data_IF_272722435996
#
_entry.id   IF_272722435996
#
_cell.length_a   1.000
_cell.length_b   1.000
_cell.length_c   1.000
_cell.angle_alpha   90.00
_cell.angle_beta   90.00
_cell.angle_gamma   90.00
#
_symmetry.space_group_name_H-M   'P 1'
#
loop_
_entity.id
_entity.type
_entity.pdbx_description
1 polymer ?
#
# COMPACT_ATOMS: atom_id res chain seq x y z
N UNK A 1 2.11 15.82 -2.18
CA UNK A 1 0.83 15.21 -1.00
C UNK A 1 1.56 15.58 -0.03
N UNK A 2 0.48 15.87 0.91
CA UNK A 2 0.78 16.23 2.52
C UNK A 2 -0.60 15.07 3.65
N UNK A 3 0.50 14.13 4.53
CA UNK A 3 0.11 13.49 5.64
C UNK A 3 0.39 14.13 6.37
N UNK A 4 -0.54 13.54 7.38
CA UNK A 4 -0.92 13.80 8.62
C UNK A 4 -0.77 12.98 9.31
N UNK A 5 -0.66 12.44 10.68
CA UNK A 5 -0.58 11.10 11.74
C UNK A 5 -0.80 9.92 11.18
N UNK A 6 0.26 9.32 10.78
CA UNK A 6 0.71 8.56 9.73
C UNK A 6 1.25 7.32 10.74
N UNK A 7 1.05 6.83 11.74
CA UNK A 7 1.91 5.91 12.97
C UNK A 7 2.21 4.60 12.75
N UNK A 8 3.10 4.32 13.07
CA UNK A 8 4.03 2.78 12.51
C UNK A 8 3.01 1.79 13.32
N UNK A 9 1.90 1.88 12.18
CA UNK A 9 0.62 0.56 12.48
C UNK A 9 0.02 0.65 11.25
N UNK A 10 -0.74 -0.98 10.90
CA UNK A 10 -1.74 -0.53 9.81
C UNK A 10 -2.62 -2.24 10.53
N UNK A 11 -3.41 -1.71 9.90
CA UNK A 11 -4.34 -2.96 9.57
C UNK A 11 -4.87 -3.03 8.13
N UNK A 12 -5.18 -2.40 7.21
CA UNK A 12 -5.85 -2.18 5.92
C UNK A 12 -4.27 -1.71 5.31
N UNK A 13 -4.10 -2.35 3.71
CA UNK A 13 -3.42 -2.60 2.69
C UNK A 13 -4.16 -2.40 1.31
N UNK A 14 -3.86 -1.67 0.77
CA UNK A 14 -4.53 -0.88 -0.75
C UNK A 14 -3.34 -1.64 -1.93
N UNK A 15 -4.37 -2.11 -3.44
CA UNK A 15 -3.22 -2.19 -4.32
C UNK A 15 -4.21 -1.37 -5.11
N UNK A 16 -3.82 -0.72 -6.66
CA UNK A 16 -4.01 -0.17 -7.51
C UNK A 16 -3.77 -1.42 -8.99
N UNK A 17 -4.83 -1.96 -9.51
CA UNK A 17 -4.69 -2.79 -10.59
C UNK A 17 -3.95 -2.08 -12.22
N UNK A 18 -4.67 -1.00 -12.71
CA UNK A 18 -4.51 -0.13 -13.66
C UNK A 18 -3.08 0.35 -13.32
N UNK A 19 -2.55 1.03 -12.69
CA UNK A 19 -1.54 2.07 -12.59
C UNK A 19 -0.25 1.70 -11.81
N UNK A 20 0.42 1.60 -12.10
CA UNK A 20 1.97 2.32 -11.17
C UNK A 20 1.77 3.23 -9.97
N UNK A 21 2.37 3.74 -8.90
CA UNK A 21 2.47 4.54 -8.16
C UNK A 21 3.99 4.78 -7.99
N UNK A 22 4.63 6.10 -7.79
CA UNK A 22 6.03 6.60 -7.12
C UNK A 22 5.56 7.52 -5.70
N UNK A 23 6.69 6.99 -4.99
CA UNK A 23 6.24 7.69 -3.76
C UNK A 23 7.77 8.16 -3.21
N UNK A 24 8.41 9.25 -2.94
CA UNK A 24 9.80 9.79 -2.08
C UNK A 24 9.34 11.26 -1.22
N UNK A 25 9.53 10.64 -0.63
CA UNK A 25 9.13 11.72 0.84
C UNK A 25 10.66 13.48 0.44
N UNK A 26 9.55 14.26 0.75
CA UNK A 26 10.40 15.89 -0.09
C UNK A 26 11.64 15.80 1.27
N UNK A 27 12.72 16.37 0.76
CA UNK A 27 13.51 16.37 2.22
C UNK A 27 14.67 15.23 2.53
N UNK A 28 14.19 14.09 1.89
CA UNK A 28 14.99 12.90 1.73
C UNK A 28 14.78 11.95 3.51
N UNK A 29 13.40 12.57 4.47
CA UNK A 29 13.07 12.00 5.71
C UNK A 29 12.84 10.69 5.41
N UNK A 30 12.61 10.02 6.80
CA UNK A 30 12.65 8.51 6.83
C UNK A 30 10.99 8.25 7.27
N UNK A 31 11.00 7.18 6.25
CA UNK A 31 9.51 6.81 6.27
C UNK A 31 9.39 4.88 6.21
N UNK A 32 8.07 4.76 5.89
CA UNK A 32 8.11 2.93 6.01
C UNK A 32 7.05 2.72 5.00
N UNK A 33 6.75 1.48 4.77
CA UNK A 33 6.20 1.07 4.26
C UNK A 33 5.53 -0.66 4.26
N UNK A 34 4.18 -0.69 4.39
CA UNK A 34 4.54 -2.06 4.43
C UNK A 34 3.67 -2.67 2.60
N UNK A 35 4.36 -3.67 2.16
CA UNK A 35 4.01 -4.40 1.08
C UNK A 35 3.61 -5.62 1.37
N UNK A 36 2.97 -5.75 0.21
CA UNK A 36 2.58 -7.91 -0.03
C UNK A 36 2.39 -7.57 -1.79
N UNK A 37 2.96 -9.14 -2.19
CA UNK A 37 3.06 -9.56 -3.11
C UNK A 37 2.00 -9.11 -4.20
N UNK A 38 2.26 -8.60 -5.71
CA UNK A 38 0.82 -8.19 -6.15
C UNK A 38 0.32 -9.36 -6.51
N UNK A 39 -1.06 -9.84 -6.03
CA UNK A 39 -2.24 -10.58 -6.32
C UNK A 39 -3.20 -10.55 -7.39
N UNK A 40 -3.13 -9.85 -8.73
CA UNK A 40 -4.23 -9.45 -9.84
C UNK A 40 -3.78 -11.20 -10.70
N UNK A 41 -4.89 -11.69 -11.09
CA UNK A 41 -5.16 -12.94 -11.36
C UNK A 41 -6.48 -12.97 -12.48
N UNK A 42 -5.86 -13.58 -13.44
CA UNK A 42 -7.61 -13.53 -14.42
C UNK A 42 -8.67 -14.46 -13.69
N UNK A 43 -9.91 -13.68 -14.37
CA UNK A 43 -11.24 -14.47 -14.17
C UNK A 43 -11.29 -15.57 -14.04
N UNK A 44 -12.01 -16.27 -13.25
CA UNK A 44 -12.31 -17.91 -13.15
C UNK A 44 -11.28 -18.31 -12.59
N UNK A 45 -10.02 -18.48 -12.06
CA UNK A 45 -9.38 -18.84 -10.90
C UNK A 45 -10.61 -19.05 -9.77
N UNK A 46 -10.56 -20.60 -9.03
CA UNK A 46 -11.20 -20.95 -7.62
C UNK A 46 -11.07 -19.96 -6.46
N UNK A 47 -10.15 -19.55 -6.43
CA UNK A 47 -9.79 -18.59 -5.53
C UNK A 47 -9.75 -17.25 -5.44
N UNK A 48 -10.26 -16.91 -6.84
CA UNK A 48 -10.44 -15.09 -7.03
C UNK A 48 -11.02 -14.71 -6.35
N UNK A 49 -11.18 -13.18 -6.16
CA UNK A 49 -12.42 -12.49 -5.78
C UNK A 49 -12.39 -11.27 -6.80
N UNK A 50 -13.10 -10.99 -6.88
CA UNK A 50 -13.67 -9.29 -8.04
C UNK A 50 -13.48 -8.23 -7.12
N UNK A 51 -12.67 -7.79 -7.43
CA UNK A 51 -12.93 -6.23 -7.02
C UNK A 51 -13.86 -4.87 -7.70
N UNK A 52 -14.34 -4.17 -6.37
CA UNK A 52 -14.77 -3.34 -7.21
C UNK A 52 -14.76 -2.21 -8.49
N UNK A 53 -13.25 -2.44 -8.62
CA UNK A 53 -13.00 -2.13 -9.80
C UNK A 53 -12.88 -3.08 -11.14
N UNK A 54 -13.45 -3.90 -10.45
CA UNK A 54 -13.69 -4.91 -11.76
C UNK A 54 -12.72 -5.88 -12.09
N UNK A 55 -11.54 -5.90 -11.91
CA UNK A 55 -10.21 -6.82 -11.40
C UNK A 55 -10.19 -8.19 -10.75
N UNK A 56 -9.82 -9.46 -11.23
CA UNK A 56 -9.88 -10.14 -10.13
C UNK A 56 -8.46 -10.34 -9.29
N UNK A 57 -8.47 -10.81 -7.82
CA UNK A 57 -7.46 -10.80 -7.54
C UNK A 57 -7.47 -11.98 -6.57
N UNK A 58 -6.03 -12.47 -5.75
CA UNK A 58 -6.11 -13.24 -4.64
C UNK A 58 -6.34 -11.87 -3.18
N UNK A 59 -6.68 -12.38 -2.32
CA UNK A 59 -6.41 -11.43 -0.92
C UNK A 59 -5.20 -12.17 -0.35
N UNK A 60 -4.10 -10.95 0.05
CA UNK A 60 -3.08 -10.74 0.46
C UNK A 60 -2.93 -12.11 1.85
N UNK A 61 -2.28 -12.92 1.94
CA UNK A 61 -1.98 -13.08 3.39
C UNK A 61 -0.84 -12.37 4.46
N UNK A 62 -1.37 -12.44 5.22
CA UNK A 62 -0.74 -11.65 6.58
C UNK A 62 0.56 -12.13 7.18
N UNK A 63 1.31 -13.51 6.57
CA UNK A 63 2.61 -14.12 6.24
C UNK A 63 3.21 -13.22 5.58
N UNK A 64 2.52 -12.74 3.95
CA UNK A 64 3.45 -12.09 3.28
C UNK A 64 3.80 -10.61 3.29
N UNK A 65 3.24 -10.00 4.84
CA UNK A 65 3.19 -8.33 4.52
C UNK A 65 4.75 -8.49 4.77
N UNK A 66 5.15 -7.39 4.44
CA UNK A 66 6.62 -6.97 5.12
C UNK A 66 6.96 -5.67 5.00
N UNK A 67 7.59 -5.21 5.97
CA UNK A 67 7.81 -3.78 6.23
C UNK A 67 9.00 -3.22 5.98
N UNK A 68 9.18 -2.42 4.90
CA UNK A 68 10.61 -1.64 4.66
C UNK A 68 10.76 -0.15 5.33
N UNK A 69 11.69 0.33 5.99
CA UNK A 69 12.32 1.32 6.04
C UNK A 69 13.03 1.67 4.77
N UNK A 70 12.57 3.28 4.45
CA UNK A 70 13.30 3.88 3.40
C UNK A 70 13.88 5.26 3.74
N UNK A 71 14.86 5.09 3.85
CA UNK A 71 16.26 6.63 4.09
C UNK A 71 16.27 7.39 3.04
N UNK A 72 16.66 8.43 3.35
CA UNK A 72 17.55 9.46 2.12
C UNK A 72 16.42 9.64 1.55
N UNK A 73 17.11 9.99 -0.21
CA UNK A 73 16.59 10.92 -1.14
C UNK A 73 15.98 9.58 -1.52
N UNK A 74 15.51 8.31 -2.01
CA UNK A 74 15.15 7.54 -2.12
C UNK A 74 13.66 7.37 -2.85
N UNK A 75 13.63 7.11 -3.95
CA UNK A 75 11.91 7.25 -4.42
C UNK A 75 11.97 5.56 -4.50
N UNK A 76 10.58 4.92 -4.51
CA UNK A 76 10.03 3.65 -4.17
C UNK A 76 8.98 4.00 -5.26
N UNK A 77 9.29 2.62 -6.43
CA UNK A 77 8.07 2.70 -7.25
C UNK A 77 7.51 1.39 -7.14
N UNK A 78 6.13 1.50 -7.30
CA UNK A 78 5.27 0.44 -6.40
C UNK A 78 4.91 -0.43 -8.43
N UNK A 79 5.07 -1.44 -8.54
CA UNK A 79 4.59 -1.99 -9.73
C UNK A 79 2.84 -2.46 -9.53
N UNK A 80 2.01 -2.46 -10.77
CA UNK A 80 0.69 -2.44 -10.54
C UNK A 80 0.48 -4.11 -9.70
N UNK A 81 -0.50 -3.80 -9.13
CA UNK A 81 -0.79 -5.09 -8.32
C UNK A 81 -0.46 -4.84 -7.07
N UNK A 82 0.74 -4.52 -6.89
CA UNK A 82 1.57 -4.63 -5.68
C UNK A 82 0.51 -3.74 -4.07
N UNK A 83 0.03 -4.56 -2.96
CA UNK A 83 -0.36 -4.34 -1.91
C UNK A 83 0.49 -3.22 -1.50
N UNK A 84 0.13 -2.26 -0.55
CA UNK A 84 0.77 -1.35 -0.08
C UNK A 84 0.15 -0.81 1.38
N UNK A 85 1.06 -0.28 2.47
CA UNK A 85 0.07 0.57 3.48
C UNK A 85 1.51 1.36 3.94
N UNK A 86 0.76 2.56 4.00
CA UNK A 86 1.78 3.76 3.70
C UNK A 86 1.85 4.96 3.05
N UNK A 87 2.52 5.74 2.64
CA UNK A 87 3.38 5.87 3.70
C UNK A 87 3.29 6.33 5.16
N UNK A 88 4.24 5.69 5.89
CA UNK A 88 3.94 5.48 7.55
C UNK A 88 5.26 6.37 7.92
N UNK A 89 5.24 7.58 9.18
CA UNK A 89 6.27 7.76 9.23
C UNK A 89 5.68 8.64 11.23
N UNK A 90 7.32 8.88 12.44
CA UNK A 90 7.22 9.34 13.51
C UNK A 90 6.78 10.84 13.61
N UNK A 91 7.16 11.81 12.61
CA UNK A 91 6.63 12.88 12.62
C UNK A 91 4.93 13.28 12.39
N UNK A 92 4.83 14.37 12.48
CA UNK A 92 3.46 14.34 12.59
C UNK A 92 2.48 14.72 11.28
N UNK A 93 3.54 15.08 10.53
CA UNK A 93 2.79 15.87 9.52
C UNK A 93 4.28 15.69 7.98
N UNK A 94 4.08 15.23 6.84
CA UNK A 94 5.32 15.06 6.21
C UNK A 94 4.82 15.21 4.32
N UNK A 95 5.65 15.60 3.40
CA UNK A 95 5.16 15.80 2.66
C UNK A 95 5.87 14.95 1.27
N UNK A 96 5.10 14.52 0.25
CA UNK A 96 5.57 13.51 -0.31
C UNK A 96 5.53 14.07 -2.03
N UNK A 97 6.51 13.53 -2.73
CA UNK A 97 5.95 13.42 -4.42
C UNK A 97 5.21 11.95 -4.30
N UNK A 98 3.92 12.63 -4.70
CA UNK A 98 3.56 11.44 -5.63
C UNK A 98 3.09 11.70 -6.89
N UNK A 99 3.70 10.09 -7.63
CA UNK A 99 3.27 10.37 -9.33
C UNK A 99 2.92 9.39 -9.36
N UNK A 100 1.31 9.80 -9.93
CA UNK A 100 0.02 8.53 -10.18
C UNK A 100 -0.83 9.35 -10.95
N UNK A 101 -2.13 8.87 -11.38
CA UNK A 101 -3.00 9.38 -11.81
C UNK A 101 -3.70 9.85 -10.28
N UNK A 102 -4.30 11.25 -11.31
CA UNK A 102 -5.19 12.17 -10.63
C UNK A 102 -6.35 11.43 -9.92
N UNK A 103 -7.06 10.14 -10.21
CA UNK A 103 -8.05 10.04 -9.75
C UNK A 103 -7.39 8.08 -9.20
N UNK A 104 -6.41 8.06 -9.52
CA UNK A 104 -6.11 6.56 -9.03
C UNK A 104 -7.18 5.80 -7.93
N UNK A 105 -6.86 6.71 -6.67
CA UNK A 105 -7.98 6.57 -5.49
C UNK A 105 -8.79 6.44 -5.30
N UNK A 106 -9.85 6.73 -6.38
CA UNK A 106 -11.14 7.13 -6.67
C UNK A 106 -12.10 6.01 -7.61
N UNK A 107 -10.85 5.45 -8.42
CA UNK A 107 -11.28 4.64 -9.78
C UNK A 107 -10.25 3.20 -9.47
N UNK A 108 -9.20 3.07 -8.81
CA UNK A 108 -8.48 1.98 -9.10
C UNK A 108 -7.98 1.58 -7.41
N UNK A 109 -8.89 1.50 -6.53
CA UNK A 109 -8.60 1.47 -5.18
C UNK A 109 -8.79 -0.24 -4.29
N UNK A 110 -8.01 -1.22 -4.15
CA UNK A 110 -8.97 -1.98 -3.52
C UNK A 110 -8.52 -2.26 -2.54
N UNK A 111 -8.72 -2.36 -1.51
CA UNK A 111 -8.72 -2.54 0.07
C UNK A 111 -8.63 -4.18 0.90
N UNK A 112 -7.92 -4.66 1.51
CA UNK A 112 -7.85 -5.59 2.03
C UNK A 112 -7.54 -4.82 3.43
N UNK A 113 -8.52 -5.84 4.55
CA UNK A 113 -8.26 -5.02 5.82
C UNK A 113 -8.39 -6.32 6.70
N UNK A 114 -7.17 -6.75 7.20
CA UNK A 114 -6.35 -8.17 7.91
C UNK A 114 -7.00 -7.48 9.35
N UNK A 115 -7.74 -6.50 9.86
CA UNK A 115 -8.15 -6.52 11.42
C UNK A 115 -9.51 -7.13 11.02
N UNK A 116 -10.43 -6.91 10.00
CA UNK A 116 -12.00 -7.50 10.14
C UNK A 116 -11.98 -8.81 9.06
N UNK A 117 -10.26 -9.22 8.52
CA UNK A 117 -10.51 -10.41 7.56
C UNK A 117 -9.72 -11.37 8.13
N UNK A 118 -8.55 -11.22 9.25
CA UNK A 118 -7.71 -12.01 9.90
C UNK A 118 -7.88 -11.68 11.70
N UNK A 119 -8.05 -10.99 12.19
CA UNK A 119 -7.77 -10.12 13.43
C UNK A 119 -6.63 -10.26 13.45
N UNK A 120 -5.64 -9.22 12.32
CA UNK A 120 -4.55 -8.70 12.25
C UNK A 120 -3.98 -7.50 12.71
N UNK A 121 -2.89 -7.08 13.34
CA UNK A 121 -2.52 -5.58 13.02
C UNK A 121 -1.04 -5.87 13.18
N UNK A 122 -0.53 -5.38 12.31
CA UNK A 122 0.59 -4.88 11.84
C UNK A 122 1.39 -3.62 12.86
N UNK A 123 2.22 -3.92 13.83
CA UNK A 123 2.72 -3.36 14.81
C UNK A 123 4.20 -3.21 14.37
N UNK A 124 5.03 -2.15 14.77
CA UNK A 124 6.76 -2.19 14.16
C UNK A 124 7.51 -1.10 14.81
N UNK A 125 8.55 -1.08 15.19
CA UNK A 125 9.19 -0.29 15.26
C UNK A 125 10.64 0.67 14.82
N UNK A 126 10.29 1.59 14.52
CA UNK A 126 11.56 2.18 13.73
C UNK A 126 12.80 1.85 13.39
#
# INVERSE_FOLDING_TARGET
MHLEDRPLEFSKITHHASVTQCLGSIGGHVWYLGVARPSLVDPGESTAVKSQCGHSYVPPGADGVRVFKISGPKFVKLDRGTWHAGPLFLEKAMDFYNLELSNTNVVDHTTHDFLEKNEVIFLFDP
#
